data_IF_124120137996
#
_entry.id   IF_124120137996
#
_cell.length_a   1.000
_cell.length_b   1.000
_cell.length_c   1.000
_cell.angle_alpha   90.00
_cell.angle_beta   90.00
_cell.angle_gamma   90.00
#
_symmetry.space_group_name_H-M   'P 1'
#
loop_
_entity.id
_entity.type
_entity.pdbx_description
1 polymer ?
#
# COMPACT_ATOMS: atom_id res chain seq x y z
N UNK A 1 -25.40 -2.07 -20.50
CA UNK A 1 -24.40 -1.39 -19.53
C UNK A 1 -24.62 -0.13 -20.10
N UNK A 2 -24.29 1.06 -20.01
CA UNK A 2 -24.37 2.06 -20.45
C UNK A 2 -23.69 3.33 -21.11
N UNK A 3 -22.23 2.35 -20.46
CA UNK A 3 -20.92 3.06 -21.22
C UNK A 3 -20.75 4.96 -20.69
N UNK A 4 -21.48 5.55 -19.57
CA UNK A 4 -21.78 6.71 -19.11
C UNK A 4 -19.97 7.25 -18.87
N UNK A 5 -19.48 8.62 -19.07
CA UNK A 5 -18.73 8.60 -18.60
C UNK A 5 -18.69 8.91 -16.83
N UNK A 6 -17.74 8.78 -15.98
CA UNK A 6 -17.72 8.82 -14.52
C UNK A 6 -17.28 10.19 -14.48
N UNK A 7 -17.53 11.10 -13.58
CA UNK A 7 -16.71 12.43 -13.44
C UNK A 7 -15.67 12.39 -12.08
N UNK A 8 -14.97 13.16 -11.99
CA UNK A 8 -13.97 13.08 -10.77
C UNK A 8 -14.69 12.71 -9.36
N UNK A 9 -15.37 13.43 -9.33
CA UNK A 9 -16.29 13.61 -8.26
C UNK A 9 -17.24 12.21 -7.77
N UNK A 10 -17.47 11.89 -8.63
CA UNK A 10 -18.37 10.47 -8.91
C UNK A 10 -16.89 9.57 -8.54
N UNK A 11 -16.15 9.54 -9.28
CA UNK A 11 -15.05 8.29 -9.00
C UNK A 11 -14.49 8.45 -7.72
N UNK A 12 -13.83 9.38 -6.82
CA UNK A 12 -13.69 9.34 -5.62
C UNK A 12 -14.73 8.87 -4.33
N UNK A 13 -16.18 9.55 -4.80
CA UNK A 13 -17.16 9.11 -3.94
C UNK A 13 -17.48 7.35 -4.08
N UNK A 14 -16.78 6.86 -5.31
CA UNK A 14 -17.50 5.39 -5.62
C UNK A 14 -15.81 4.25 -5.11
N UNK A 15 -14.98 5.20 -4.83
CA UNK A 15 -13.80 4.45 -4.57
C UNK A 15 -12.89 3.89 -5.88
N UNK A 16 -13.39 4.89 -7.37
CA UNK A 16 -12.88 4.73 -8.57
C UNK A 16 -11.19 5.47 -8.71
N UNK A 17 -10.97 5.60 -8.21
CA UNK A 17 -10.02 7.01 -7.68
C UNK A 17 -9.76 7.35 -6.06
N UNK A 18 -8.70 7.65 -5.69
CA UNK A 18 -7.96 7.90 -4.40
C UNK A 18 -8.21 9.43 -3.95
N UNK A 19 -7.59 10.50 -5.12
CA UNK A 19 -7.35 11.91 -5.12
C UNK A 19 -8.46 12.00 -6.36
N UNK A 20 -8.85 13.60 -5.69
CA UNK A 20 -9.12 14.29 -7.30
C UNK A 20 -8.03 15.87 -6.91
N UNK A 21 -7.47 16.10 -8.02
CA UNK A 21 -6.72 17.45 -8.11
C UNK A 21 -6.92 18.19 -8.72
N UNK A 22 -6.44 19.58 -9.25
CA UNK A 22 -6.98 20.62 -10.14
C UNK A 22 -6.82 19.74 -10.91
N UNK A 23 -6.89 20.65 -12.49
CA UNK A 23 -7.16 20.42 -13.77
C UNK A 23 -5.05 20.67 -14.12
N UNK A 24 -4.53 20.00 -14.69
CA UNK A 24 -3.14 20.02 -14.72
C UNK A 24 -1.83 19.46 -13.71
N UNK A 25 -2.17 18.91 -12.78
CA UNK A 25 -2.08 18.49 -11.50
C UNK A 25 -1.79 16.94 -10.91
N UNK A 26 -2.38 15.97 -11.78
CA UNK A 26 -2.58 15.19 -12.05
C UNK A 26 -1.33 14.02 -11.91
N UNK A 27 -0.28 15.21 -12.61
CA UNK A 27 1.12 13.58 -12.50
C UNK A 27 2.01 14.62 -11.63
N UNK A 28 1.77 15.81 -10.90
CA UNK A 28 2.86 16.02 -9.44
C UNK A 28 1.91 15.38 -8.56
N UNK A 29 0.89 15.48 -8.57
CA UNK A 29 0.02 14.30 -7.36
C UNK A 29 0.51 13.23 -7.24
N UNK A 30 0.48 12.19 -8.31
CA UNK A 30 1.03 10.88 -8.84
C UNK A 30 2.51 10.72 -8.09
N UNK A 31 3.18 11.52 -8.90
CA UNK A 31 4.76 11.58 -8.16
C UNK A 31 4.90 11.62 -6.66
N UNK A 32 4.74 12.65 -5.95
CA UNK A 32 4.21 12.66 -4.56
C UNK A 32 3.76 11.47 -4.12
N UNK A 33 2.88 11.27 -4.42
CA UNK A 33 1.92 9.73 -3.69
C UNK A 33 3.28 8.47 -4.30
N UNK A 34 3.48 8.45 -5.13
CA UNK A 34 4.53 7.55 -5.29
C UNK A 34 5.97 7.56 -4.32
N UNK A 35 6.29 8.99 -4.42
CA UNK A 35 7.76 9.39 -3.20
C UNK A 35 7.18 8.96 -2.14
N UNK A 36 5.79 9.32 -1.16
CA UNK A 36 5.32 8.75 -0.03
C UNK A 36 5.59 7.51 0.11
N UNK A 37 5.30 6.40 -1.15
CA UNK A 37 5.10 4.93 -1.19
C UNK A 37 6.52 4.52 -0.62
N UNK A 38 7.31 5.17 -1.75
CA UNK A 38 8.60 4.84 -1.61
C UNK A 38 9.71 4.69 -0.28
N UNK A 39 9.08 5.23 0.38
CA UNK A 39 9.93 5.53 1.68
C UNK A 39 9.62 4.56 3.18
N UNK A 40 8.59 3.06 2.90
CA UNK A 40 7.98 2.51 3.07
C UNK A 40 8.93 0.98 2.94
N UNK A 41 8.85 0.39 3.92
CA UNK A 41 9.98 -1.22 3.98
C UNK A 41 9.43 -1.75 2.37
N UNK A 42 10.18 -1.55 1.29
CA UNK A 42 9.52 -2.07 -0.06
C UNK A 42 9.22 -3.71 -0.03
N UNK A 43 9.86 -4.59 0.55
CA UNK A 43 9.95 -6.16 0.88
C UNK A 43 8.55 -5.79 1.32
N UNK A 44 7.85 -5.42 2.38
CA UNK A 44 7.05 -6.06 3.04
C UNK A 44 5.69 -5.20 1.87
N UNK A 45 5.91 -3.80 1.81
CA UNK A 45 4.66 -3.18 1.07
C UNK A 45 4.48 -4.39 -0.40
N UNK A 46 5.81 -5.00 -0.70
CA UNK A 46 5.18 -5.35 -2.59
C UNK A 46 4.34 -7.20 -1.68
N UNK A 47 4.92 -7.26 -0.63
CA UNK A 47 4.47 -8.73 0.22
C UNK A 47 2.82 -8.59 0.53
N UNK A 48 2.50 -7.36 0.46
CA UNK A 48 1.42 -7.26 0.58
C UNK A 48 0.32 -7.05 0.02
N UNK A 49 0.96 -6.19 -1.08
CA UNK A 49 0.09 -5.67 -2.58
C UNK A 49 0.20 -7.21 -3.18
N UNK A 50 0.93 -8.13 -3.20
CA UNK A 50 0.47 -9.46 -3.81
C UNK A 50 -0.53 -10.13 -3.37
N UNK A 51 -0.25 -10.12 -2.19
CA UNK A 51 -1.59 -11.08 -1.23
C UNK A 51 -3.04 -10.36 -2.06
N UNK A 52 -2.84 -8.91 -1.60
CA UNK A 52 -4.16 -8.35 -2.55
C UNK A 52 -4.85 -8.63 -3.69
N UNK A 53 -3.72 -8.62 -4.23
CA UNK A 53 -4.41 -9.32 -6.25
C UNK A 53 -4.55 -11.23 -5.63
N UNK A 54 -3.60 -11.79 -5.04
CA UNK A 54 -4.02 -13.34 -4.99
C UNK A 54 -4.67 -14.17 -4.65
N UNK A 55 -4.80 -13.50 -3.48
CA UNK A 55 -6.47 -13.36 -2.67
C UNK A 55 -7.66 -13.46 -3.18
N UNK A 56 -8.04 -12.90 -4.32
CA UNK A 56 -9.32 -12.52 -5.25
C UNK A 56 -9.92 -14.40 -5.65
N UNK A 57 -10.79 -14.44 -5.70
CA UNK A 57 -10.80 -15.64 -6.04
C UNK A 57 -11.10 -16.75 -4.98
N UNK A 58 -10.23 -16.70 -3.84
CA UNK A 58 -10.32 -17.83 -3.20
C UNK A 58 -10.98 -17.68 -2.21
N UNK A 59 -10.91 -18.48 -1.31
CA UNK A 59 -11.47 -19.29 -0.08
C UNK A 59 -10.67 -18.82 1.06
N UNK A 60 -11.54 -17.81 2.13
CA UNK A 60 -10.75 -17.06 3.68
C UNK A 60 -9.49 -17.87 3.69
N UNK A 61 -9.88 -19.09 4.09
CA UNK A 61 -8.80 -19.76 4.78
C UNK A 61 -7.55 -19.99 4.10
N UNK A 62 -7.40 -20.35 2.83
CA UNK A 62 -6.85 -20.67 1.47
C UNK A 62 -5.96 -19.19 1.25
N UNK A 63 -6.73 -18.03 1.21
CA UNK A 63 -6.29 -16.82 1.18
C UNK A 63 -5.00 -16.30 2.13
N UNK A 64 -5.66 -16.77 3.36
CA UNK A 64 -4.70 -16.97 4.97
C UNK A 64 -3.32 -17.12 4.85
N UNK A 65 -3.59 -18.42 4.51
CA UNK A 65 -2.59 -19.51 4.20
C UNK A 65 -1.19 -19.25 3.45
N UNK A 66 -2.28 -18.60 2.24
CA UNK A 66 -0.95 -17.99 0.76
C UNK A 66 -0.65 -16.46 1.66
N UNK A 67 -1.17 -15.56 2.02
CA UNK A 67 -0.81 -14.51 2.25
C UNK A 67 0.70 -14.66 3.59
N UNK A 68 0.21 -15.67 4.12
CA UNK A 68 1.67 -15.83 5.27
C UNK A 68 2.76 -16.33 4.34
N UNK A 69 2.67 -17.13 3.72
CA UNK A 69 3.56 -17.70 2.38
C UNK A 69 4.27 -16.57 1.88
N UNK A 70 3.45 -15.98 1.79
CA UNK A 70 4.02 -14.56 0.92
C UNK A 70 4.95 -13.11 1.88
N UNK A 71 4.07 -13.44 2.99
CA UNK A 71 5.15 -12.44 3.96
C UNK A 71 6.27 -12.97 4.95
N UNK A 72 5.85 -14.64 5.10
CA UNK A 72 7.20 -15.00 5.71
C UNK A 72 8.35 -14.59 5.80
N UNK A 73 9.22 -14.78 4.62
CA UNK A 73 10.19 -14.25 4.01
C UNK A 73 10.59 -13.06 4.78
N UNK A 74 9.64 -12.33 4.03
CA UNK A 74 9.63 -10.85 4.17
C UNK A 74 10.00 -10.42 6.10
N UNK A 75 9.13 -11.29 6.94
CA UNK A 75 9.17 -10.97 8.30
C UNK A 75 10.32 -11.25 8.74
N UNK A 76 11.40 -12.32 8.80
CA UNK A 76 12.34 -13.34 8.75
C UNK A 76 13.64 -12.05 8.52
N UNK A 77 13.38 -11.54 7.36
CA UNK A 77 14.70 -10.92 6.70
C UNK A 77 14.53 -9.48 7.44
N UNK A 78 13.42 -8.82 7.37
CA UNK A 78 13.36 -6.78 7.88
C UNK A 78 12.38 -6.47 8.85
N UNK A 79 11.36 -7.85 9.03
CA UNK A 79 10.18 -7.57 10.35
C UNK A 79 10.70 -7.55 12.05
N UNK A 80 11.29 -8.13 11.80
CA UNK A 80 11.81 -8.21 13.28
C UNK A 80 12.56 -6.85 13.83
N UNK A 81 13.48 -6.60 12.86
CA UNK A 81 14.34 -5.67 13.50
C UNK A 81 13.47 -3.85 12.63
N UNK A 82 12.33 -3.75 11.98
CA UNK A 82 11.35 -2.78 11.67
C UNK A 82 10.70 -2.53 13.02
N UNK A 83 9.83 -4.28 13.94
CA UNK A 83 9.01 -4.58 14.99
C UNK A 83 9.85 -3.47 16.64
N UNK A 84 11.65 -4.31 16.16
CA UNK A 84 12.04 -3.71 17.34
C UNK A 84 12.45 -2.23 17.42
N UNK A 85 12.46 -1.35 16.12
CA UNK A 85 12.88 0.50 16.13
C UNK A 85 11.43 0.99 16.74
N UNK A 86 10.37 -0.15 16.11
CA UNK A 86 9.06 1.00 15.98
C UNK A 86 8.74 0.46 17.82
N UNK A 87 8.64 -0.56 18.69
CA UNK A 87 8.76 -0.95 19.85
C UNK A 87 9.66 -0.37 20.50
N UNK A 88 10.86 0.45 20.50
CA UNK A 88 11.57 1.87 20.53
C UNK A 88 11.28 3.36 20.17
N UNK A 89 10.17 3.32 19.99
CA UNK A 89 9.71 4.46 19.38
C UNK A 89 9.69 5.62 18.53
N UNK A 90 10.56 4.72 17.14
CA UNK A 90 11.06 5.63 16.22
C UNK A 90 9.82 4.94 15.07
N UNK A 91 9.64 5.56 14.61
CA UNK A 91 8.48 5.09 13.45
C UNK A 91 7.00 5.68 13.71
N UNK A 92 6.36 5.65 15.11
CA UNK A 92 5.00 5.97 15.55
C UNK A 92 4.44 7.53 15.20
N UNK A 93 5.23 8.27 14.65
CA UNK A 93 5.21 9.45 13.90
C UNK A 93 4.82 9.93 12.88
N UNK A 94 5.26 8.25 11.93
CA UNK A 94 5.44 8.91 10.31
C UNK A 94 6.77 9.53 9.81
N UNK A 95 7.67 9.46 10.79
CA UNK A 95 9.28 10.11 11.05
C UNK A 95 10.24 8.62 10.78
N UNK A 96 10.28 8.74 9.38
CA UNK A 96 11.11 8.28 8.58
C UNK A 96 12.11 8.45 8.41
N UNK A 97 12.90 9.69 8.54
CA UNK A 97 13.88 10.14 8.42
C UNK A 97 15.47 9.84 9.05
N UNK A 98 14.89 8.42 9.65
CA UNK A 98 16.37 7.87 10.67
C UNK A 98 16.32 6.52 10.18
N UNK A 99 15.49 6.39 9.18
CA UNK A 99 15.29 4.90 8.90
C UNK A 99 16.53 4.39 7.31
N UNK A 100 17.64 5.27 6.58
CA UNK A 100 18.28 5.13 5.57
C UNK A 100 19.54 4.65 6.61
#
# INVERSE_FOLDING_TARGET
MTGRKVKAEECLRIGLCEIVVPEGQARQSAEDMAQEISRFPQACMRADRRSVYLQNGQGEHAALVQEWYNCNGVFNAEGAVGAARFAHGNGRHGDFSKIS
#
